data_IF_447341523835
#
_entry.id   IF_447341523835
#
_cell.length_a   1.000
_cell.length_b   1.000
_cell.length_c   1.000
_cell.angle_alpha   90.00
_cell.angle_beta   90.00
_cell.angle_gamma   90.00
#
_symmetry.space_group_name_H-M   'P 1'
#
loop_
_entity.id
_entity.type
_entity.pdbx_description
1 polymer ?
#
# COMPACT_ATOMS: atom_id res chain seq x y z
N UNK A 1 31.32 56.22 7.16
CA UNK A 1 29.75 56.47 7.98
C UNK A 1 29.17 55.16 7.71
N UNK A 2 29.18 54.09 9.04
CA UNK A 2 29.22 54.38 10.41
C UNK A 2 27.94 54.40 10.99
N UNK A 3 27.14 53.72 11.55
CA UNK A 3 26.01 53.45 12.26
C UNK A 3 25.85 52.03 12.49
N UNK A 4 26.40 51.48 14.07
CA UNK A 4 26.86 51.53 14.92
C UNK A 4 25.44 52.05 15.94
N UNK A 5 24.91 51.01 16.17
CA UNK A 5 24.30 51.10 17.73
C UNK A 5 23.72 49.67 18.33
N UNK A 6 24.81 49.85 18.57
CA UNK A 6 24.76 48.54 20.40
C UNK A 6 24.45 49.28 21.46
N UNK A 7 23.18 48.58 22.18
CA UNK A 7 23.65 48.46 23.69
C UNK A 7 22.37 47.91 24.17
N UNK A 8 22.38 46.77 24.50
CA UNK A 8 20.88 46.23 25.82
C UNK A 8 21.46 45.08 26.30
N UNK A 9 21.69 45.42 27.66
CA UNK A 9 22.52 44.28 28.76
C UNK A 9 22.18 42.70 29.15
N UNK A 10 22.53 42.12 29.15
CA UNK A 10 22.67 40.86 29.97
C UNK A 10 21.35 40.89 30.97
N UNK A 11 20.78 39.55 31.23
CA UNK A 11 20.50 38.58 32.71
C UNK A 11 20.64 37.07 31.45
N UNK A 12 21.29 36.56 33.07
CA UNK A 12 21.45 35.11 32.80
C UNK A 12 20.39 34.45 32.96
N UNK A 13 20.95 32.90 32.31
CA UNK A 13 20.00 31.81 32.12
C UNK A 13 19.11 31.13 33.67
N UNK A 14 18.09 29.91 33.22
CA UNK A 14 18.40 28.62 32.38
C UNK A 14 17.63 28.11 32.59
N UNK A 15 17.51 27.33 31.10
CA UNK A 15 17.01 26.34 30.53
C UNK A 15 15.66 25.79 31.47
N UNK A 16 14.78 25.38 30.26
CA UNK A 16 14.03 24.71 29.59
C UNK A 16 14.12 23.65 28.73
N UNK A 17 14.22 22.22 28.95
CA UNK A 17 14.34 21.11 28.08
C UNK A 17 13.23 21.17 27.18
N UNK A 18 13.12 20.39 26.23
CA UNK A 18 11.66 19.64 25.67
C UNK A 18 10.97 20.12 24.61
N UNK A 19 11.07 19.86 23.29
CA UNK A 19 10.29 19.32 22.67
C UNK A 19 11.18 19.35 20.83
N UNK A 20 11.83 18.87 20.88
CA UNK A 20 11.87 18.05 19.55
C UNK A 20 10.96 18.34 18.33
N UNK A 21 10.49 18.96 17.85
CA UNK A 21 9.94 18.93 16.30
C UNK A 21 10.86 18.53 15.45
N UNK A 22 10.31 17.28 15.98
CA UNK A 22 10.60 16.30 14.51
C UNK A 22 8.97 16.65 13.69
N UNK A 23 10.19 16.89 12.82
CA UNK A 23 9.36 16.98 11.21
C UNK A 23 8.34 15.93 11.55
N UNK A 24 7.41 16.17 11.32
CA UNK A 24 6.44 15.02 10.57
C UNK A 24 6.77 15.20 9.39
N UNK A 25 7.37 14.22 9.02
CA UNK A 25 8.01 13.32 7.88
C UNK A 25 6.36 13.55 7.12
N UNK A 26 5.95 14.15 6.17
CA UNK A 26 4.36 14.35 5.86
C UNK A 26 5.18 12.70 4.74
N UNK A 27 4.06 11.72 5.50
CA UNK A 27 4.59 10.26 4.72
C UNK A 27 3.92 10.39 3.11
N UNK A 28 4.84 10.10 2.24
CA UNK A 28 4.44 10.42 0.81
C UNK A 28 3.26 10.14 0.69
N UNK A 29 2.48 10.31 -0.18
CA UNK A 29 1.11 10.70 -0.62
C UNK A 29 0.88 9.11 -1.02
N UNK A 30 0.55 8.24 -0.76
CA UNK A 30 0.37 7.02 -0.93
C UNK A 30 0.15 6.66 -2.50
N UNK A 31 1.04 5.86 -2.99
CA UNK A 31 1.04 5.82 -4.18
C UNK A 31 -0.79 5.18 -4.67
N UNK A 32 -1.23 5.70 -5.39
CA UNK A 32 -2.86 5.43 -5.38
C UNK A 32 -3.03 3.74 -5.65
N UNK A 33 -2.23 3.58 -6.31
CA UNK A 33 -1.81 2.15 -7.12
C UNK A 33 -0.81 1.09 -6.52
N UNK A 34 -1.09 -0.13 -5.92
CA UNK A 34 0.33 -0.97 -5.66
C UNK A 34 -0.19 -2.30 -6.35
N UNK A 35 0.92 -2.96 -6.76
CA UNK A 35 0.82 -4.36 -6.86
C UNK A 35 1.11 -5.53 -5.64
N UNK A 36 0.14 -6.38 -5.52
CA UNK A 36 0.03 -7.31 -4.77
C UNK A 36 -0.08 -9.07 -5.54
N UNK A 37 1.51 -9.38 -4.84
CA UNK A 37 1.61 -10.51 -4.97
C UNK A 37 0.96 -11.53 -4.12
N UNK A 38 0.46 -13.32 -4.58
CA UNK A 38 0.12 -13.77 -4.30
C UNK A 38 0.85 -14.61 -3.21
N UNK A 39 0.85 -15.46 -2.37
CA UNK A 39 1.87 -16.74 -1.98
C UNK A 39 1.22 -17.84 -2.46
N UNK A 40 2.28 -18.87 -2.47
CA UNK A 40 2.43 -19.77 -3.26
C UNK A 40 2.23 -20.50 -4.80
N UNK A 41 2.24 -21.84 -4.91
CA UNK A 41 2.50 -22.10 -6.41
C UNK A 41 1.64 -21.29 -7.72
N UNK A 42 1.10 -20.29 -7.48
CA UNK A 42 -0.06 -19.74 -8.03
C UNK A 42 0.41 -17.96 -7.42
N UNK A 43 1.77 -17.42 -8.33
CA UNK A 43 1.86 -16.35 -8.14
C UNK A 43 0.57 -15.14 -9.58
N UNK A 44 -0.50 -15.35 -9.26
CA UNK A 44 -1.04 -13.92 -9.95
C UNK A 44 -0.88 -12.92 -8.96
N UNK A 45 -0.78 -12.01 -10.05
CA UNK A 45 -0.53 -10.56 -9.52
C UNK A 45 -1.70 -10.08 -9.53
N UNK A 46 -1.85 -8.95 -8.27
CA UNK A 46 -3.08 -8.55 -7.96
C UNK A 46 -2.53 -6.84 -8.11
N UNK A 47 -3.09 -6.28 -9.53
CA UNK A 47 -3.44 -4.69 -9.02
C UNK A 47 -4.46 -3.92 -7.91
N UNK A 48 -4.07 -3.38 -6.89
CA UNK A 48 -4.78 -2.49 -5.82
C UNK A 48 -5.44 -1.23 -6.22
N UNK A 49 -5.94 -0.50 -5.75
CA UNK A 49 -6.62 0.73 -6.20
C UNK A 49 -6.71 0.66 -4.60
N UNK A 50 -5.40 1.47 -3.86
CA UNK A 50 -5.32 2.08 -2.06
C UNK A 50 -6.46 3.21 -1.53
N UNK A 51 -6.50 4.16 -2.95
CA UNK A 51 -7.32 4.92 -2.34
C UNK A 51 -8.55 4.94 -2.44
N UNK A 52 -9.24 4.30 -3.92
CA UNK A 52 -11.12 3.86 -3.75
C UNK A 52 -11.15 2.55 -3.32
N UNK A 53 -10.16 1.53 -2.84
CA UNK A 53 -10.41 -0.02 -2.33
C UNK A 53 -11.04 -0.98 -3.90
N UNK A 54 -10.53 -0.95 -4.58
CA UNK A 54 -10.79 -2.00 -5.70
C UNK A 54 -9.68 -2.77 -6.28
N UNK A 55 -10.01 -3.97 -6.30
CA UNK A 55 -9.27 -5.23 -6.48
C UNK A 55 -9.33 -5.25 -8.58
N UNK A 56 -8.11 -5.50 -8.61
CA UNK A 56 -8.23 -5.58 -10.25
C UNK A 56 -7.17 -7.05 -10.59
N UNK A 57 -7.77 -7.90 -11.09
CA UNK A 57 -7.03 -9.42 -11.60
C UNK A 57 -6.50 -8.91 -12.39
N UNK A 58 -4.99 -9.73 -12.87
CA UNK A 58 -4.38 -9.68 -14.58
C UNK A 58 -6.12 -10.58 -15.20
N UNK A 59 -6.23 -9.74 -16.49
CA UNK A 59 -6.89 -10.22 -17.84
C UNK A 59 -6.04 -10.20 -18.73
N UNK A 60 -5.19 -10.44 -19.54
CA UNK A 60 -4.49 -10.29 -20.63
C UNK A 60 -3.07 -9.24 -20.55
N UNK A 61 -2.24 -10.19 -20.89
CA UNK A 61 -0.63 -9.33 -21.06
C UNK A 61 -0.65 -9.09 -22.60
N UNK A 62 -0.34 -8.11 -22.75
CA UNK A 62 -0.10 -6.98 -23.94
C UNK A 62 1.68 -7.54 -24.64
N UNK A 63 1.98 -6.98 -25.62
CA UNK A 63 3.41 -6.52 -25.45
C UNK A 63 3.87 -5.14 -25.25
N UNK A 64 2.76 -4.28 -24.68
CA UNK A 64 3.02 -3.06 -24.35
C UNK A 64 2.77 -2.35 -23.09
N UNK A 65 2.33 -4.06 -22.15
CA UNK A 65 1.66 -3.64 -20.86
C UNK A 65 0.64 -5.42 -20.46
N UNK A 66 0.38 -4.81 -19.26
CA UNK A 66 -0.71 -5.98 -18.40
C UNK A 66 -2.23 -5.13 -18.20
N UNK A 67 -2.90 -5.77 -18.89
CA UNK A 67 -4.31 -5.49 -19.02
C UNK A 67 -5.04 -6.09 -17.68
N UNK A 68 -5.12 -5.10 -16.30
CA UNK A 68 -6.24 -6.01 -15.24
C UNK A 68 -7.61 -5.16 -15.18
N UNK A 69 -8.22 -6.23 -14.95
CA UNK A 69 -9.72 -6.05 -14.71
C UNK A 69 -10.58 -6.22 -13.57
N UNK A 70 -11.62 -5.32 -12.96
CA UNK A 70 -11.98 -5.52 -12.09
C UNK A 70 -12.39 -6.79 -11.51
N UNK A 71 -12.77 -7.02 -10.75
CA UNK A 71 -12.82 -8.44 -9.85
C UNK A 71 -14.18 -8.62 -9.38
N UNK A 72 -14.93 -7.48 -9.41
CA UNK A 72 -16.40 -7.64 -9.24
C UNK A 72 -17.00 -7.90 -10.43
N UNK A 73 -17.62 -9.10 -10.80
CA UNK A 73 -18.08 -10.04 -11.95
C UNK A 73 -19.28 -10.42 -11.55
N UNK A 74 -20.14 -10.11 -10.87
CA UNK A 74 -21.67 -10.88 -10.82
C UNK A 74 -22.51 -11.51 -11.89
N UNK A 75 -22.79 -12.30 -11.99
CA UNK A 75 -23.67 -12.62 -13.44
C UNK A 75 -24.50 -11.26 -13.95
N UNK A 76 -25.07 -10.78 -13.88
CA UNK A 76 -25.86 -9.61 -14.20
C UNK A 76 -25.33 -8.51 -13.72
N UNK A 77 -25.20 -7.98 -14.65
CA UNK A 77 -24.19 -6.42 -14.95
C UNK A 77 -22.53 -6.69 -14.12
N UNK A 78 -21.81 -7.58 -14.94
CA UNK A 78 -20.72 -7.13 -14.29
C UNK A 78 -19.97 -5.82 -14.62
N UNK A 79 -19.08 -5.89 -13.38
CA UNK A 79 -18.26 -4.73 -13.69
C UNK A 79 -17.16 -4.41 -14.79
N UNK A 80 -17.01 -3.30 -15.59
CA UNK A 80 -16.19 -3.46 -16.94
C UNK A 80 -15.03 -2.70 -17.01
N UNK A 81 -15.14 -2.12 -15.47
CA UNK A 81 -13.62 -1.14 -15.31
C UNK A 81 -12.30 -2.14 -15.32
N UNK A 82 -11.56 -1.46 -16.08
CA UNK A 82 -10.11 -1.91 -16.39
C UNK A 82 -8.94 -0.96 -16.19
N UNK A 83 -7.81 -1.61 -15.94
CA UNK A 83 -6.34 -0.64 -16.08
C UNK A 83 -5.49 -1.38 -16.80
N UNK A 84 -5.02 -0.34 -17.53
CA UNK A 84 -3.76 -1.14 -18.26
C UNK A 84 -2.77 -0.25 -17.75
N UNK A 85 -1.64 -1.42 -17.35
CA UNK A 85 -0.11 -0.65 -16.85
C UNK A 85 0.89 -0.95 -18.23
N UNK A 86 1.33 -0.12 -18.32
CA UNK A 86 2.39 -0.17 -19.86
C UNK A 86 3.92 0.53 -18.77
N UNK A 87 4.46 0.13 -18.69
CA UNK A 87 5.79 -0.04 -17.74
C UNK A 87 5.32 0.88 -16.03
N UNK A 88 6.08 2.25 -16.23
CA UNK A 88 5.26 2.90 -15.02
C UNK A 88 4.13 3.82 -15.28
N UNK A 89 3.59 3.64 -16.35
CA UNK A 89 2.32 4.21 -16.26
C UNK A 89 1.18 3.10 -16.35
N UNK A 90 0.11 4.12 -15.39
CA UNK A 90 -0.84 3.25 -15.17
C UNK A 90 -2.25 4.16 -15.50
N UNK A 91 -3.31 3.33 -16.53
CA UNK A 91 -3.97 3.88 -17.49
C UNK A 91 -5.58 3.38 -16.99
N UNK A 92 -6.63 3.67 -16.30
CA UNK A 92 -8.23 3.01 -15.59
C UNK A 92 -8.85 4.13 -16.77
N UNK A 93 -9.38 2.52 -17.54
CA UNK A 93 -10.48 2.47 -18.31
C UNK A 93 -11.58 2.35 -18.37
N UNK A 94 -12.37 2.86 -18.35
CA UNK A 94 -13.93 2.98 -17.60
C UNK A 94 -13.79 3.12 -16.44
N UNK A 95 -15.30 3.69 -15.75
CA UNK A 95 -15.73 3.38 -14.61
C UNK A 95 -16.41 2.27 -13.75
N UNK A 96 -16.34 2.51 -12.48
CA UNK A 96 -17.01 1.51 -11.89
C UNK A 96 -18.28 1.66 -11.67
N UNK A 97 -19.25 0.25 -11.85
CA UNK A 97 -20.65 0.70 -11.39
C UNK A 97 -20.73 0.64 -9.91
N UNK A 98 -22.02 1.28 -10.12
CA UNK A 98 -22.31 2.11 -8.12
C UNK A 98 -22.38 0.94 -7.12
N UNK A 99 -22.70 -0.33 -7.85
CA UNK A 99 -22.70 -1.20 -7.15
C UNK A 99 -21.48 -2.05 -6.36
N UNK A 100 -20.32 -2.01 -7.66
CA UNK A 100 -19.52 -2.39 -7.44
C UNK A 100 -18.69 -2.17 -6.07
N UNK A 101 -18.14 -2.75 -5.39
CA UNK A 101 -17.97 -3.03 -3.71
C UNK A 101 -16.47 -2.39 -3.60
N UNK A 102 -16.71 -1.45 -2.85
CA UNK A 102 -15.05 -1.06 -2.35
C UNK A 102 -14.99 -1.70 -0.78
N UNK A 103 -13.70 -1.54 -0.68
CA UNK A 103 -13.06 -2.22 0.87
C UNK A 103 -11.35 -1.43 0.98
N UNK A 104 -12.26 -1.26 2.59
CA UNK A 104 -11.18 -0.54 3.15
C UNK A 104 -9.82 -1.05 3.66
N UNK A 105 -8.93 -0.83 3.63
CA UNK A 105 -7.60 -1.03 3.84
C UNK A 105 -7.12 -2.38 3.27
N UNK A 106 -7.41 -2.47 1.88
CA UNK A 106 -7.78 -3.84 1.06
C UNK A 106 -6.54 -4.27 0.67
N UNK A 107 -5.55 -2.95 0.52
CA UNK A 107 -3.98 -3.65 0.35
C UNK A 107 -3.13 -4.00 1.31
N UNK A 108 -3.48 -3.77 2.81
CA UNK A 108 -2.54 -3.94 3.77
C UNK A 108 -3.55 -5.64 4.30
N UNK A 109 -4.45 -5.56 4.15
CA UNK A 109 -5.50 -6.79 4.39
C UNK A 109 -4.87 -7.49 3.25
N UNK A 110 -4.82 -7.75 2.21
CA UNK A 110 -4.02 -8.39 0.87
C UNK A 110 -2.80 -9.00 1.68
N UNK A 111 -1.58 -7.77 1.85
CA UNK A 111 -0.39 -8.00 2.37
C UNK A 111 -0.52 -8.63 3.45
N UNK A 112 -1.33 -8.44 5.06
CA UNK A 112 -1.31 -9.45 5.72
C UNK A 112 -1.55 -11.43 5.15
N UNK A 113 -2.55 -11.37 4.49
CA UNK A 113 -2.96 -12.77 4.01
C UNK A 113 -2.26 -13.09 3.13
N UNK A 114 -0.84 -12.60 2.22
CA UNK A 114 0.15 -12.90 2.13
C UNK A 114 0.99 -13.46 2.52
N UNK A 115 1.62 -12.66 3.88
CA UNK A 115 2.55 -12.56 4.84
C UNK A 115 2.39 -14.02 5.78
N UNK A 116 1.09 -14.28 5.68
CA UNK A 116 0.35 -15.35 6.71
C UNK A 116 0.70 -16.82 6.38
N UNK A 117 -0.32 -16.56 5.03
CA UNK A 117 -0.14 -17.71 4.12
C UNK A 117 1.88 -18.54 3.81
N UNK A 118 2.21 -17.37 3.57
CA UNK A 118 4.11 -17.52 3.09
C UNK A 118 4.37 -18.28 4.16
N UNK A 119 4.24 -17.84 5.52
CA UNK A 119 4.63 -18.06 7.17
C UNK A 119 3.83 -19.89 7.23
N UNK A 120 2.95 -20.15 7.32
CA UNK A 120 1.80 -21.22 7.36
C UNK A 120 2.74 -22.18 6.57
N UNK A 121 2.90 -22.11 4.76
CA UNK A 121 3.36 -22.68 3.87
C UNK A 121 5.07 -23.00 4.67
N UNK A 122 5.93 -22.63 4.85
CA UNK A 122 7.17 -22.86 5.58
C UNK A 122 7.27 -23.40 6.80
N UNK A 123 6.00 -23.70 7.54
CA UNK A 123 5.71 -24.38 8.46
C UNK A 123 4.46 -25.53 8.24
N UNK A 124 4.59 -25.92 7.15
CA UNK A 124 3.64 -27.18 6.70
C UNK A 124 4.09 -28.14 7.36
N UNK A 125 3.32 -28.84 7.99
CA UNK A 125 4.09 -30.29 8.49
C UNK A 125 4.64 -30.45 9.91
N UNK A 126 4.43 -29.16 10.30
CA UNK A 126 4.81 -28.80 11.71
C UNK A 126 3.93 -28.63 12.30
N UNK A 127 4.29 -29.51 14.02
CA UNK A 127 2.98 -29.34 14.77
C UNK A 127 3.05 -27.77 15.33
N UNK A 128 1.75 -27.38 15.71
CA UNK A 128 1.60 -26.21 16.43
C UNK A 128 2.76 -26.16 17.17
N UNK A 129 3.15 -26.47 18.01
CA UNK A 129 3.88 -26.71 19.26
C UNK A 129 5.32 -26.54 18.46
N UNK A 130 5.75 -27.10 17.88
CA UNK A 130 6.92 -26.48 17.39
C UNK A 130 7.18 -25.37 16.53
N UNK A 131 6.35 -25.08 16.03
CA UNK A 131 5.96 -23.27 15.59
C UNK A 131 6.28 -21.97 16.69
N UNK A 132 6.09 -22.39 18.26
CA UNK A 132 5.38 -21.75 19.27
C UNK A 132 6.25 -21.16 19.83
N UNK A 133 7.43 -22.80 20.33
CA UNK A 133 8.31 -23.20 20.82
C UNK A 133 9.34 -21.71 20.85
N UNK A 134 9.78 -20.72 21.85
CA UNK A 134 11.00 -19.82 21.15
C UNK A 134 12.34 -20.97 20.84
N UNK A 135 13.07 -20.40 19.60
CA UNK A 135 14.30 -20.84 19.53
C UNK A 135 15.04 -20.47 20.61
N UNK A 136 15.59 -21.56 21.55
CA UNK A 136 16.22 -21.37 22.77
C UNK A 136 17.51 -20.62 21.85
#
# INVERSE_FOLDING_TARGET
TKSDLSLGEETLAPVTEGSSQQHKRQRATHMRWKLVFKAGKKLSNILVDCKHGYKFGVWKVLSNGILYRCNHRPQQNPCKCTVLQSGNAIIQRGVHITSCPKQENIYESLVIYRDTKREGMKNKGKSAKAITDPIT
#
